data_IF_483004222093
#
_entry.id   IF_483004222093
#
_cell.length_a   1.000
_cell.length_b   1.000
_cell.length_c   1.000
_cell.angle_alpha   90.00
_cell.angle_beta   90.00
_cell.angle_gamma   90.00
#
_symmetry.space_group_name_H-M   'P 1'
#
loop_
_entity.id
_entity.type
_entity.pdbx_description
1 polymer ?
#
# COMPACT_ATOMS: atom_id res chain seq x y z
N UNK A 1 11.09 -27.76 -7.19
CA UNK A 1 10.33 -28.55 -8.72
C UNK A 1 9.77 -29.56 -7.79
N UNK A 2 8.55 -29.32 -8.51
CA UNK A 2 7.54 -30.34 -7.64
C UNK A 2 7.45 -31.91 -8.65
N UNK A 3 7.72 -32.96 -7.83
CA UNK A 3 8.25 -34.37 -8.30
C UNK A 3 8.03 -34.96 -9.53
N UNK A 4 7.31 -34.50 -10.53
CA UNK A 4 7.29 -35.29 -11.72
C UNK A 4 7.19 -34.13 -12.94
N UNK A 5 7.79 -32.75 -12.56
CA UNK A 5 7.98 -31.46 -13.88
C UNK A 5 6.80 -31.50 -14.54
N UNK A 6 5.81 -31.76 -13.81
CA UNK A 6 4.13 -31.13 -14.53
C UNK A 6 3.90 -29.98 -13.65
N UNK A 7 4.49 -28.92 -13.80
CA UNK A 7 4.02 -27.87 -12.86
C UNK A 7 5.09 -26.97 -12.29
N UNK A 8 5.30 -25.23 -12.71
CA UNK A 8 6.40 -25.06 -12.56
C UNK A 8 5.40 -24.01 -10.91
N UNK A 9 6.23 -23.78 -9.89
CA UNK A 9 5.88 -22.70 -8.98
C UNK A 9 6.05 -21.45 -9.09
N UNK A 10 5.34 -20.47 -9.32
CA UNK A 10 5.57 -19.15 -9.42
C UNK A 10 5.15 -18.53 -8.16
N UNK A 11 6.22 -18.17 -7.51
CA UNK A 11 5.80 -17.06 -6.28
C UNK A 11 5.28 -15.71 -6.78
N UNK A 12 4.10 -15.28 -6.37
CA UNK A 12 3.59 -14.23 -6.56
C UNK A 12 3.82 -13.00 -5.47
N UNK A 13 3.34 -11.76 -5.31
CA UNK A 13 3.32 -10.71 -4.19
C UNK A 13 1.50 -10.57 -3.49
N UNK A 14 1.89 -10.88 -2.65
CA UNK A 14 0.42 -10.43 -1.78
C UNK A 14 0.79 -9.10 -1.30
N UNK A 15 -0.15 -8.26 -1.64
CA UNK A 15 -0.08 -7.00 -1.19
C UNK A 15 -1.33 -6.94 0.08
N UNK A 16 -1.45 -6.39 1.12
CA UNK A 16 -2.46 -5.89 2.56
C UNK A 16 -2.50 -4.99 2.46
N UNK A 17 -3.24 -4.23 2.11
CA UNK A 17 -3.62 -2.77 2.71
C UNK A 17 -3.90 -2.49 4.00
N UNK A 18 -3.67 -1.52 4.72
CA UNK A 18 -4.35 -1.20 6.29
C UNK A 18 -4.29 -2.44 7.31
N UNK A 19 -2.45 -2.94 6.81
CA UNK A 19 -2.42 -3.88 8.20
C UNK A 19 -2.94 -4.06 9.26
N UNK A 20 -2.92 -2.80 9.83
CA UNK A 20 -3.83 -2.52 11.09
C UNK A 20 -5.03 -3.00 11.49
N UNK A 21 -5.82 -3.32 10.39
CA UNK A 21 -6.80 -4.05 11.05
C UNK A 21 -6.57 -5.71 10.77
N UNK A 22 -5.79 -6.24 10.65
CA UNK A 22 -5.37 -7.69 11.07
C UNK A 22 -5.15 -7.47 12.83
N UNK A 23 -5.78 -8.77 13.42
CA UNK A 23 -5.65 -9.15 14.65
C UNK A 23 -4.47 -10.10 15.06
N UNK A 24 -4.10 -10.51 16.51
CA UNK A 24 -2.88 -11.02 16.47
C UNK A 24 -2.71 -12.48 15.93
N UNK A 25 -4.39 -13.63 16.11
CA UNK A 25 -3.86 -14.51 15.32
C UNK A 25 -3.98 -14.26 13.90
N UNK A 26 -4.13 -13.51 13.30
CA UNK A 26 -3.64 -13.42 11.84
C UNK A 26 -2.11 -13.06 11.46
N UNK A 27 -1.35 -12.15 12.17
CA UNK A 27 -0.02 -11.89 12.49
C UNK A 27 0.25 -13.27 12.77
N UNK A 28 0.37 -14.00 13.98
CA UNK A 28 0.86 -15.27 14.19
C UNK A 28 0.67 -16.16 12.75
N UNK A 29 -0.62 -16.45 11.77
CA UNK A 29 -0.65 -17.11 10.99
C UNK A 29 0.44 -16.81 9.55
N UNK A 30 0.32 -15.03 9.77
CA UNK A 30 1.43 -14.92 8.62
C UNK A 30 2.76 -15.18 8.84
N UNK A 31 3.37 -14.95 10.24
CA UNK A 31 4.65 -14.99 10.23
C UNK A 31 4.83 -17.19 10.13
N UNK A 32 3.60 -17.99 10.59
CA UNK A 32 4.46 -19.60 10.14
C UNK A 32 4.37 -19.50 8.44
N UNK A 33 3.37 -18.49 7.82
CA UNK A 33 3.52 -18.68 6.52
C UNK A 33 4.47 -17.98 5.79
N UNK A 34 5.25 -16.91 6.53
CA UNK A 34 6.39 -16.69 5.57
C UNK A 34 7.61 -17.42 5.96
N UNK A 35 7.52 -17.94 6.98
CA UNK A 35 8.52 -19.08 7.36
C UNK A 35 8.69 -20.12 6.21
N UNK A 36 7.61 -20.55 5.38
CA UNK A 36 7.57 -21.51 4.37
C UNK A 36 8.61 -20.66 3.24
N UNK A 37 9.07 -21.93 2.46
CA UNK A 37 10.22 -22.04 1.36
C UNK A 37 9.29 -21.29 0.17
N UNK A 38 7.97 -21.31 0.10
CA UNK A 38 7.08 -21.61 -0.90
C UNK A 38 6.07 -20.28 -0.25
N UNK A 39 7.16 -19.00 0.59
CA UNK A 39 6.18 -17.74 0.69
C UNK A 39 6.24 -16.99 -0.81
N UNK A 40 5.24 -16.07 -1.12
CA UNK A 40 5.15 -15.35 -1.46
C UNK A 40 5.26 -13.78 -1.49
N UNK A 41 6.34 -13.07 -1.70
CA UNK A 41 5.94 -11.77 -1.14
C UNK A 41 5.16 -11.22 -0.66
N UNK A 42 5.29 -10.70 0.81
CA UNK A 42 4.33 -10.19 1.37
C UNK A 42 4.55 -8.47 1.55
N UNK A 43 3.98 -7.63 1.32
CA UNK A 43 3.78 -6.40 0.71
C UNK A 43 2.77 -5.88 1.59
N UNK A 44 3.23 -4.57 3.39
CA UNK A 44 1.97 -4.85 3.74
C UNK A 44 2.42 -2.92 3.89
N UNK A 45 0.68 -2.25 4.11
CA UNK A 45 0.85 -0.83 3.41
C UNK A 45 -0.21 -0.45 5.28
N UNK A 46 0.02 0.84 5.58
CA UNK A 46 -0.65 1.25 6.41
C UNK A 46 -0.37 2.70 6.55
N UNK A 47 -1.22 3.34 7.07
CA UNK A 47 -0.94 5.07 7.32
C UNK A 47 -1.29 5.29 8.86
N UNK A 48 -0.83 4.73 9.61
CA UNK A 48 -0.50 4.71 11.20
C UNK A 48 1.10 4.75 11.55
N UNK A 49 1.33 5.40 12.14
CA UNK A 49 2.55 5.37 13.28
C UNK A 49 2.43 4.38 14.60
N UNK A 50 1.70 5.20 15.32
CA UNK A 50 1.81 3.74 16.82
C UNK A 50 0.43 3.67 16.68
N UNK A 51 -0.17 2.19 16.53
CA UNK A 51 -1.51 2.20 17.17
C UNK A 51 -1.52 0.34 17.97
N UNK A 52 -2.66 0.18 19.07
CA UNK A 52 -2.46 -1.16 19.17
C UNK A 52 -2.77 -2.40 18.32
N UNK A 53 -1.49 -3.43 18.68
CA UNK A 53 -2.19 -4.61 17.92
C UNK A 53 -3.74 -5.20 18.11
N UNK A 54 -4.69 -5.30 17.23
CA UNK A 54 -6.03 -5.71 17.49
C UNK A 54 -6.18 -6.90 17.85
N UNK A 55 -6.89 -7.17 18.99
CA UNK A 55 -7.26 -7.92 19.97
C UNK A 55 -5.98 -8.12 21.10
N UNK A 56 -5.19 -7.06 20.93
CA UNK A 56 -4.18 -6.54 22.18
C UNK A 56 -4.55 -5.75 23.03
N UNK A 57 -4.15 -5.30 24.01
CA UNK A 57 -3.95 -3.61 24.39
C UNK A 57 -2.22 -3.44 24.50
N UNK A 58 -1.45 -3.69 23.31
CA UNK A 58 -0.36 -3.68 23.17
C UNK A 58 -0.11 -2.64 22.17
N UNK A 59 0.42 -1.24 22.54
CA UNK A 59 1.39 -0.39 21.51
C UNK A 59 1.96 -0.53 20.56
N UNK A 60 1.92 -0.68 19.28
CA UNK A 60 3.09 -1.47 18.41
C UNK A 60 3.53 0.09 17.23
N UNK A 61 4.34 0.12 16.59
CA UNK A 61 4.94 0.66 15.36
C UNK A 61 3.84 -0.15 14.94
N UNK A 62 2.95 0.88 13.86
CA UNK A 62 2.13 0.85 12.51
C UNK A 62 0.93 -0.53 12.76
N UNK A 63 0.77 -0.88 14.32
CA UNK A 63 -0.34 -1.59 14.84
C UNK A 63 0.66 -3.26 14.44
N UNK A 64 1.72 -3.41 14.41
CA UNK A 64 2.18 -4.73 13.81
C UNK A 64 3.02 -5.35 14.97
N UNK A 65 3.16 -6.88 15.53
CA UNK A 65 3.83 -7.01 16.55
C UNK A 65 5.44 -6.96 16.29
N UNK A 66 6.22 -6.94 17.06
CA UNK A 66 7.62 -6.21 17.05
C UNK A 66 9.02 -7.59 16.45
N UNK A 67 7.84 -8.68 16.67
CA UNK A 67 8.18 -9.99 16.03
C UNK A 67 8.19 -9.82 14.66
N UNK A 68 7.18 -9.49 14.11
CA UNK A 68 7.36 -9.22 12.53
C UNK A 68 7.69 -7.98 12.24
N UNK A 69 7.93 -7.13 13.12
CA UNK A 69 8.61 -5.82 12.72
C UNK A 69 9.79 -5.61 12.21
N UNK A 70 10.64 -6.50 12.81
CA UNK A 70 11.98 -7.19 12.94
C UNK A 70 12.63 -7.56 11.40
N UNK A 71 11.57 -8.02 10.83
CA UNK A 71 11.38 -9.18 10.01
C UNK A 71 11.44 -8.18 8.31
N UNK A 72 10.88 -7.01 9.38
CA UNK A 72 9.98 -5.94 7.65
C UNK A 72 11.11 -5.38 7.00
N UNK A 73 11.61 -4.85 6.05
CA UNK A 73 12.10 -3.81 5.12
C UNK A 73 10.61 -2.60 5.00
N UNK A 74 11.01 -1.81 5.87
CA UNK A 74 10.19 -0.45 6.24
C UNK A 74 10.55 0.97 5.07
N UNK A 75 9.65 0.85 3.97
CA UNK A 75 9.52 1.54 3.25
C UNK A 75 8.66 3.02 3.24
N UNK A 76 9.52 4.06 3.63
CA UNK A 76 8.71 5.56 3.75
C UNK A 76 8.32 6.06 2.62
N UNK A 77 7.12 6.00 1.84
CA UNK A 77 6.49 7.22 1.21
C UNK A 77 6.27 8.59 2.01
N UNK A 78 6.24 9.77 0.62
CA UNK A 78 6.34 11.13 0.98
C UNK A 78 5.04 11.46 0.81
N UNK A 79 4.25 12.26 0.92
CA UNK A 79 3.08 13.27 -0.15
C UNK A 79 3.54 13.77 -1.18
N UNK A 80 2.99 13.73 -2.21
CA UNK A 80 3.32 14.11 -3.39
C UNK A 80 3.48 15.76 -3.27
N UNK A 81 4.28 16.47 -3.67
CA UNK A 81 4.17 18.04 -4.25
C UNK A 81 3.38 18.44 -5.00
N UNK A 82 2.99 19.95 -5.37
CA UNK A 82 1.76 20.44 -6.48
C UNK A 82 2.39 19.76 -7.73
N UNK A 83 3.27 19.93 -8.24
CA UNK A 83 3.93 19.30 -9.40
C UNK A 83 3.77 17.93 -9.72
N UNK A 84 4.13 17.13 -9.02
CA UNK A 84 4.08 16.01 -8.99
C UNK A 84 2.49 15.38 -9.09
N UNK A 85 1.48 16.09 -8.12
CA UNK A 85 0.14 15.98 -8.27
C UNK A 85 -0.55 16.12 -9.98
N UNK A 86 -0.37 17.41 -10.52
CA UNK A 86 -0.36 17.90 -11.66
C UNK A 86 0.11 16.82 -12.93
N UNK A 87 1.34 16.55 -12.69
CA UNK A 87 1.95 15.54 -13.39
C UNK A 87 1.01 14.02 -13.65
N UNK A 88 0.32 13.57 -12.37
CA UNK A 88 -0.46 12.25 -11.98
C UNK A 88 -1.60 12.54 -12.69
N UNK A 89 -2.21 13.96 -12.60
CA UNK A 89 -4.09 14.44 -13.14
C UNK A 89 -3.55 14.13 -14.78
N UNK A 90 -2.31 14.72 -14.94
CA UNK A 90 -2.59 15.44 -16.85
C UNK A 90 -2.70 13.28 -17.40
N UNK A 91 -1.72 12.39 -16.69
CA UNK A 91 -1.27 11.22 -17.45
C UNK A 91 -2.93 10.48 -16.71
N UNK A 92 -3.49 10.41 -16.04
CA UNK A 92 -5.05 10.35 -15.72
C UNK A 92 -5.59 10.78 -16.94
N UNK A 93 -5.94 11.94 -17.01
CA UNK A 93 -6.96 12.66 -17.83
C UNK A 93 -6.71 11.93 -19.52
N UNK A 94 -5.03 11.69 -20.03
CA UNK A 94 -5.09 11.18 -21.10
C UNK A 94 -5.28 9.06 -20.70
N UNK A 95 -5.40 8.23 -20.39
CA UNK A 95 -5.82 7.47 -19.63
C UNK A 95 -6.91 7.34 -20.13
N UNK A 96 -8.05 8.24 -19.26
CA UNK A 96 -9.29 8.34 -19.83
C UNK A 96 -10.24 9.09 -20.50
N UNK A 97 -8.84 9.99 -21.70
CA UNK A 97 -9.25 10.26 -23.05
C UNK A 97 -10.20 11.55 -22.92
N UNK A 98 -9.67 12.32 -21.89
CA UNK A 98 -10.22 13.79 -21.40
C UNK A 98 -9.68 14.50 -21.90
N UNK A 99 -9.88 15.58 -22.91
CA UNK A 99 -9.81 16.85 -23.10
C UNK A 99 -9.57 18.21 -22.48
N UNK A 100 -9.00 18.01 -21.46
CA UNK A 100 -8.92 19.22 -19.86
C UNK A 100 -7.49 20.02 -20.22
N UNK A 101 -8.17 21.55 -20.15
CA UNK A 101 -7.54 22.39 -20.55
C UNK A 101 -6.07 22.60 -19.22
N UNK A 102 -5.09 22.93 -19.40
CA UNK A 102 -3.60 22.93 -18.33
C UNK A 102 -3.96 24.19 -17.02
N UNK A 103 -5.09 25.06 -17.59
CA UNK A 103 -5.13 25.83 -16.59
C UNK A 103 -6.28 24.90 -15.18
N UNK A 104 -7.15 24.39 -16.13
CA UNK A 104 -8.08 23.36 -15.14
C UNK A 104 -7.06 21.97 -14.20
N UNK A 105 -6.05 21.78 -14.57
CA UNK A 105 -5.44 20.92 -14.77
C UNK A 105 -4.22 21.49 -13.39
N UNK A 106 -4.06 22.86 -13.66
CA UNK A 106 -3.42 23.48 -12.65
C UNK A 106 -4.67 23.53 -11.37
N UNK A 107 -5.27 24.36 -11.28
CA UNK A 107 -6.73 24.13 -10.55
C UNK A 107 -7.04 22.75 -9.68
N UNK A 108 -7.40 21.64 -10.27
CA UNK A 108 -7.48 20.32 -9.90
C UNK A 108 -6.32 19.95 -9.09
N UNK A 109 -4.89 20.68 -9.35
CA UNK A 109 -3.77 20.09 -8.43
C UNK A 109 -4.05 20.77 -7.49
N UNK A 110 -4.08 22.07 -7.17
CA UNK A 110 -4.53 22.94 -5.98
C UNK A 110 -5.72 22.20 -5.53
N UNK A 111 -6.93 22.09 -6.09
CA UNK A 111 -7.72 20.90 -5.09
C UNK A 111 -7.27 19.90 -4.40
N UNK A 112 -6.61 19.18 -5.36
CA UNK A 112 -5.68 18.16 -4.86
C UNK A 112 -4.96 18.10 -3.62
N UNK A 113 -4.16 19.29 -3.79
CA UNK A 113 -3.28 19.91 -2.08
C UNK A 113 -3.99 20.00 -0.84
N UNK A 114 -4.95 20.96 -1.28
CA UNK A 114 -6.13 20.77 -0.17
C UNK A 114 -6.62 19.66 0.41
N UNK A 115 -7.03 18.86 -0.21
CA UNK A 115 -8.15 17.73 -0.10
C UNK A 115 -7.05 16.38 0.02
N UNK A 116 -7.15 16.13 -1.61
CA UNK A 116 -6.50 14.73 -1.46
C UNK A 116 -6.24 14.32 -2.79
N UNK A 117 -4.90 13.61 -3.62
CA UNK A 117 -4.90 12.94 -4.59
C UNK A 117 -6.46 12.33 -5.47
N UNK A 118 -6.20 11.37 -4.26
CA UNK A 118 -7.60 10.73 -4.68
C UNK A 118 -9.27 11.65 -5.17
N UNK A 119 -9.60 12.77 -4.57
CA UNK A 119 -10.74 13.55 -4.54
C UNK A 119 -10.29 14.29 -5.80
N UNK A 120 -9.17 14.75 -6.24
CA UNK A 120 -8.82 15.46 -7.29
C UNK A 120 -8.87 14.67 -8.59
N UNK A 121 -8.32 13.50 -8.28
CA UNK A 121 -8.57 12.28 -9.54
C UNK A 121 -10.32 12.01 -9.99
N UNK A 122 -11.36 12.36 -9.05
CA UNK A 122 -12.83 12.03 -8.77
C UNK A 122 -13.21 12.95 -9.31
N UNK A 123 -12.97 13.88 -9.86
CA UNK A 123 -13.33 15.45 -10.46
C UNK A 123 -12.46 15.65 -11.53
N UNK A 124 -11.88 14.75 -12.55
CA UNK A 124 -11.60 14.68 -13.92
C UNK A 124 -12.56 13.64 -14.06
#
# INVERSE_FOLDING_TARGET
>A
MTDEGVAELVLGVLFIDEVRMLDMECFSYLNRALESSLSPIVIFATNRGICNVRGTDMASPHGIPVDLLDWLVIIRTRTYDLEEMIKILVIRAQVDELGIDDDSLAYLGEIGQRTSLRHAVQLL
#
